data_IF_230017862827
#
_entry.id   IF_230017862827
#
_cell.length_a   1.000
_cell.length_b   1.000
_cell.length_c   1.000
_cell.angle_alpha   90.00
_cell.angle_beta   90.00
_cell.angle_gamma   90.00
#
_symmetry.space_group_name_H-M   'P 1'
#
loop_
_entity.id
_entity.type
_entity.pdbx_description
1 polymer ?
#
# COMPACT_ATOMS: atom_id res chain seq x y z
N UNK A 1 -33.15 21.24 31.10
CA UNK A 1 -32.72 19.95 30.98
C UNK A 1 -31.51 19.69 30.31
N UNK A 2 -30.98 18.52 30.98
CA UNK A 2 -29.38 18.72 30.70
C UNK A 2 -29.34 17.45 29.17
N UNK A 3 -28.62 18.48 28.36
CA UNK A 3 -28.01 17.29 26.84
C UNK A 3 -27.13 16.60 27.26
N UNK A 4 -26.99 15.04 27.72
CA UNK A 4 -26.16 14.12 27.75
C UNK A 4 -26.05 13.98 26.18
N UNK A 5 -24.01 14.29 26.07
CA UNK A 5 -23.71 13.82 25.13
C UNK A 5 -23.39 12.15 25.17
N UNK A 6 -24.06 11.50 24.27
CA UNK A 6 -23.75 9.95 24.44
C UNK A 6 -22.73 9.57 23.42
N UNK A 7 -21.90 9.20 24.09
CA UNK A 7 -20.71 8.37 23.05
C UNK A 7 -20.88 7.59 22.36
N UNK A 8 -20.09 7.24 20.94
CA UNK A 8 -20.27 6.36 19.96
C UNK A 8 -19.52 5.08 20.53
N UNK A 9 -19.95 4.41 20.61
CA UNK A 9 -19.57 2.75 20.56
C UNK A 9 -19.72 2.06 19.28
N UNK A 10 -18.52 1.84 18.39
CA UNK A 10 -19.15 0.67 17.14
C UNK A 10 -18.39 -0.27 17.27
N UNK A 11 -19.16 -1.69 16.69
CA UNK A 11 -18.42 -2.86 16.82
C UNK A 11 -18.45 -3.29 15.61
N UNK A 12 -17.67 -3.81 15.27
CA UNK A 12 -17.32 -4.18 13.93
C UNK A 12 -17.08 -5.83 14.04
N UNK A 13 -17.53 -6.84 12.96
CA UNK A 13 -17.15 -8.34 13.73
C UNK A 13 -16.50 -8.85 11.92
N UNK A 14 -15.25 -8.84 12.70
CA UNK A 14 -14.65 -8.70 11.63
C UNK A 14 -13.45 -10.42 12.21
N UNK A 15 -13.57 -11.35 11.24
CA UNK A 15 -12.82 -13.04 11.47
C UNK A 15 -11.21 -12.51 11.03
N UNK A 16 -10.35 -12.27 11.62
CA UNK A 16 -8.67 -12.50 11.11
C UNK A 16 -8.39 -13.26 12.19
N UNK A 17 -7.86 -14.53 11.89
CA UNK A 17 -6.86 -15.33 12.63
C UNK A 17 -5.34 -14.89 12.04
N UNK A 18 -4.69 -14.47 13.56
CA UNK A 18 -3.59 -13.50 13.40
C UNK A 18 -2.34 -14.34 13.39
N UNK A 19 -1.28 -13.99 12.42
CA UNK A 19 -0.31 -14.28 12.86
C UNK A 19 1.25 -13.37 12.05
N UNK A 20 1.56 -12.50 13.31
CA UNK A 20 3.07 -12.24 12.97
C UNK A 20 3.78 -11.51 11.76
N UNK A 21 4.55 -9.82 12.78
CA UNK A 21 5.28 -9.45 12.29
C UNK A 21 5.89 -8.18 11.43
N UNK A 22 6.65 -6.90 11.72
CA UNK A 22 7.51 -6.36 11.59
C UNK A 22 6.93 -4.87 10.77
N UNK A 23 6.89 -3.41 10.88
CA UNK A 23 6.25 -2.92 10.27
C UNK A 23 7.26 -1.81 9.43
N UNK A 24 7.40 -1.98 8.44
CA UNK A 24 7.80 -1.43 7.22
C UNK A 24 6.64 -1.67 6.40
N UNK A 25 6.66 -0.32 5.45
CA UNK A 25 4.85 -0.66 4.46
C UNK A 25 5.85 -1.29 3.50
N UNK A 26 6.83 -1.36 2.98
CA UNK A 26 6.91 -2.01 2.04
C UNK A 26 7.68 -3.62 2.15
N UNK A 27 6.29 -4.36 2.07
CA UNK A 27 6.83 -6.03 2.23
C UNK A 27 5.42 -6.64 3.05
N UNK A 28 4.58 -6.19 3.81
CA UNK A 28 4.50 -6.75 4.48
C UNK A 28 2.88 -7.42 3.61
N UNK A 29 2.19 -7.32 2.96
CA UNK A 29 1.75 -7.41 2.65
C UNK A 29 1.75 -9.37 1.69
N UNK A 30 3.01 -9.29 0.89
CA UNK A 30 3.53 -10.27 0.38
C UNK A 30 3.76 -11.13 1.30
N UNK A 31 4.27 -10.99 3.02
CA UNK A 31 4.52 -11.80 3.92
C UNK A 31 3.28 -11.71 4.30
N UNK A 32 2.12 -11.72 4.57
CA UNK A 32 1.32 -11.66 5.42
C UNK A 32 -0.08 -12.70 4.82
N UNK A 33 0.49 -12.56 3.19
CA UNK A 33 -0.41 -13.78 2.28
C UNK A 33 0.47 -15.06 2.14
N UNK A 34 1.77 -14.83 1.92
CA UNK A 34 2.92 -16.26 2.05
C UNK A 34 2.07 -16.97 3.18
N UNK A 35 1.51 -16.56 4.48
CA UNK A 35 1.68 -17.18 5.29
C UNK A 35 0.42 -17.99 5.28
N UNK A 36 -1.01 -17.71 4.54
CA UNK A 36 -2.25 -18.21 4.77
C UNK A 36 -2.10 -18.53 3.56
N UNK A 37 -1.47 -19.25 2.31
CA UNK A 37 -2.27 -20.07 1.38
C UNK A 37 -1.89 -21.03 1.27
N UNK A 38 -3.30 -21.90 2.02
CA UNK A 38 -3.59 -22.69 1.84
C UNK A 38 -2.77 -23.68 0.79
N UNK A 39 -2.35 -25.04 0.81
CA UNK A 39 -1.31 -25.22 -0.15
C UNK A 39 -1.18 -25.39 -1.50
N UNK A 40 -0.86 -24.70 -2.27
CA UNK A 40 -0.63 -25.70 -3.36
C UNK A 40 -0.74 -26.51 -4.04
N UNK A 41 -1.91 -26.91 -4.77
CA UNK A 41 -2.20 -28.19 -5.65
C UNK A 41 -0.43 -27.73 -7.02
N UNK A 42 0.54 -28.32 -6.38
CA UNK A 42 1.34 -28.55 -7.39
C UNK A 42 1.01 -29.90 -8.40
N UNK A 43 0.52 -29.04 -9.29
CA UNK A 43 0.72 -29.71 -10.93
C UNK A 43 1.95 -29.66 -11.40
N UNK A 44 3.12 -30.11 -11.28
CA UNK A 44 4.21 -30.09 -12.46
C UNK A 44 3.52 -31.12 -13.75
N UNK A 45 3.37 -30.13 -14.73
CA UNK A 45 3.50 -30.40 -16.22
C UNK A 45 4.87 -30.86 -15.97
N UNK A 46 5.33 -32.43 -16.00
CA UNK A 46 6.13 -32.77 -16.71
C UNK A 46 6.17 -32.46 -18.52
N UNK A 47 7.11 -32.29 -19.14
CA UNK A 47 7.47 -33.22 -20.25
C UNK A 47 8.37 -34.04 -20.10
N UNK A 48 7.80 -35.20 -20.53
CA UNK A 48 8.64 -36.36 -20.54
C UNK A 48 9.53 -36.10 -21.85
N UNK A 49 10.89 -36.62 -21.66
CA UNK A 49 11.80 -36.79 -22.31
C UNK A 49 12.96 -37.96 -21.36
N UNK A 50 12.82 -39.36 -21.61
CA UNK A 50 13.33 -40.52 -21.77
C UNK A 50 14.75 -40.11 -22.49
N UNK A 51 16.19 -39.78 -22.01
CA UNK A 51 17.16 -40.51 -22.83
C UNK A 51 18.43 -41.06 -21.52
N UNK A 52 18.81 -42.34 -22.11
CA UNK A 52 19.28 -42.95 -21.47
C UNK A 52 20.72 -42.67 -20.43
N UNK A 53 21.20 -43.38 -19.14
CA UNK A 53 22.70 -43.49 -18.86
C UNK A 53 23.98 -43.42 -19.69
N UNK A 54 24.59 -42.52 -19.12
CA UNK A 54 26.01 -42.60 -20.30
C UNK A 54 26.43 -41.50 -20.29
N UNK A 55 27.63 -41.28 -19.25
CA UNK A 55 28.98 -40.90 -19.76
C UNK A 55 29.21 -39.37 -18.56
N UNK A 56 30.30 -39.85 -17.55
CA UNK A 56 30.60 -38.90 -16.44
C UNK A 56 31.53 -37.43 -16.40
N UNK A 57 31.47 -36.52 -16.79
CA UNK A 57 32.04 -35.48 -16.46
C UNK A 57 32.30 -34.38 -15.92
N UNK A 58 33.13 -33.61 -14.86
CA UNK A 58 33.15 -32.69 -14.02
C UNK A 58 32.00 -31.52 -14.72
N UNK A 59 31.03 -30.92 -14.08
CA UNK A 59 30.59 -29.36 -14.68
C UNK A 59 30.07 -29.38 -12.83
N UNK A 60 30.70 -28.69 -11.98
CA UNK A 60 30.03 -27.76 -10.63
C UNK A 60 29.30 -26.71 -11.69
N UNK A 61 28.06 -27.23 -12.18
CA UNK A 61 27.11 -25.99 -12.50
C UNK A 61 27.34 -25.26 -10.89
N UNK A 62 27.27 -24.17 -11.05
CA UNK A 62 26.48 -22.72 -10.24
C UNK A 62 25.65 -22.79 -10.73
N UNK A 63 24.40 -23.72 -9.42
CA UNK A 63 23.33 -23.06 -9.75
C UNK A 63 22.62 -21.91 -9.74
N UNK A 64 22.68 -20.88 -11.13
CA UNK A 64 21.91 -19.97 -11.00
C UNK A 64 20.52 -20.11 -10.42
N UNK A 65 20.45 -19.73 -9.40
CA UNK A 65 19.00 -19.63 -8.79
C UNK A 65 18.24 -19.15 -9.04
N UNK A 66 17.39 -19.48 -10.27
CA UNK A 66 16.54 -18.91 -11.15
C UNK A 66 15.41 -18.50 -10.11
N UNK A 67 15.20 -16.72 -10.70
CA UNK A 67 14.18 -15.93 -10.05
C UNK A 67 12.90 -17.03 -9.70
N UNK A 68 12.11 -16.41 -8.61
CA UNK A 68 11.45 -17.15 -7.98
C UNK A 68 10.12 -16.37 -8.39
N UNK A 69 9.01 -16.71 -8.91
CA UNK A 69 7.19 -16.40 -9.03
C UNK A 69 6.88 -16.62 -7.96
N UNK A 70 6.06 -15.52 -7.11
CA UNK A 70 4.87 -15.97 -6.13
C UNK A 70 3.91 -15.25 -6.89
N UNK A 71 2.27 -15.60 -6.35
CA UNK A 71 1.11 -15.43 -6.45
C UNK A 71 0.67 -15.50 -5.47
N UNK A 72 -0.02 -14.28 -4.82
CA UNK A 72 -0.96 -14.09 -3.76
C UNK A 72 -1.94 -13.02 -3.54
N UNK A 73 -2.78 -13.38 -2.96
CA UNK A 73 -3.84 -12.73 -2.77
C UNK A 73 -5.25 -12.37 -1.74
N UNK A 74 -6.03 -11.58 -2.23
CA UNK A 74 -7.71 -11.65 -1.42
C UNK A 74 -8.18 -11.04 -1.59
N UNK A 75 -9.89 -11.42 -1.30
CA UNK A 75 -11.07 -10.92 -1.53
C UNK A 75 -11.42 -10.62 -0.31
N UNK A 76 -12.05 -9.22 -0.34
CA UNK A 76 -12.49 -9.05 1.28
C UNK A 76 -14.50 -8.84 0.70
N UNK A 77 -15.04 -8.78 1.91
CA UNK A 77 -16.65 -8.71 1.73
C UNK A 77 -16.68 -8.54 3.16
N UNK A 78 -18.29 -7.85 3.28
CA UNK A 78 -18.38 -7.25 4.47
C UNK A 78 -19.65 -6.57 5.14
N UNK A 79 -19.96 -6.60 6.05
CA UNK A 79 -21.66 -5.65 6.39
C UNK A 79 -21.27 -4.70 7.22
N UNK A 80 -21.67 -3.60 7.20
CA UNK A 80 -21.25 -2.94 8.32
C UNK A 80 -22.87 -1.79 8.59
N UNK A 81 -23.25 -1.57 9.99
CA UNK A 81 -24.42 -1.28 10.71
C UNK A 81 -24.08 -0.14 11.86
N UNK A 82 -24.92 1.00 11.69
CA UNK A 82 -24.96 2.04 12.31
C UNK A 82 -26.32 1.87 13.54
N UNK A 83 -25.46 2.05 14.82
CA UNK A 83 -26.90 1.91 15.38
C UNK A 83 -27.62 2.89 15.74
N UNK A 84 -27.31 4.32 15.10
CA UNK A 84 -28.58 5.32 15.22
C UNK A 84 -29.52 5.51 13.86
N UNK A 85 -29.23 4.56 13.33
CA UNK A 85 -30.17 3.95 12.23
C UNK A 85 -30.41 5.02 11.12
N UNK A 86 -29.30 5.54 10.53
CA UNK A 86 -29.56 7.04 9.54
C UNK A 86 -30.26 6.60 8.48
N UNK A 87 -31.53 7.43 8.41
CA UNK A 87 -32.24 7.19 7.04
C UNK A 87 -31.25 7.50 5.75
N UNK A 88 -30.46 8.27 5.85
CA UNK A 88 -29.71 8.28 4.56
C UNK A 88 -28.71 6.67 3.83
N UNK A 89 -28.62 5.91 5.22
CA UNK A 89 -27.44 4.95 4.90
C UNK A 89 -25.73 5.02 4.62
N UNK A 90 -25.96 6.47 4.85
CA UNK A 90 -24.20 6.88 3.97
C UNK A 90 -23.96 7.93 5.32
N UNK A 91 -22.12 7.25 5.41
CA UNK A 91 -21.46 7.95 6.74
C UNK A 91 -20.22 8.71 6.22
N UNK A 92 -20.93 9.41 4.94
CA UNK A 92 -20.46 10.24 3.77
C UNK A 92 -20.18 11.78 4.49
N UNK A 93 -22.04 11.76 5.55
CA UNK A 93 -22.15 13.09 6.16
C UNK A 93 -22.53 14.29 5.15
N UNK A 94 -23.31 15.36 5.71
CA UNK A 94 -23.86 16.36 5.09
C UNK A 94 -22.35 16.85 3.60
N UNK A 95 -21.10 16.74 4.03
CA UNK A 95 -19.96 17.73 3.12
C UNK A 95 -19.77 16.69 2.09
N UNK A 96 -20.28 15.20 1.99
CA UNK A 96 -19.88 14.08 1.29
C UNK A 96 -18.15 13.73 1.27
N UNK A 97 -18.09 14.13 3.04
CA UNK A 97 -16.35 13.79 2.95
C UNK A 97 -15.83 12.79 4.26
N UNK A 98 -16.60 12.60 5.02
CA UNK A 98 -17.23 12.28 5.76
C UNK A 98 -16.50 10.61 6.63
N UNK A 99 -16.34 9.56 5.39
CA UNK A 99 -15.96 8.70 5.74
C UNK A 99 -15.37 7.99 4.59
N UNK A 100 -13.77 7.80 4.34
CA UNK A 100 -12.55 6.99 3.17
C UNK A 100 -13.85 5.84 2.94
N UNK A 101 -13.59 4.92 3.97
CA UNK A 101 -14.00 3.19 2.34
C UNK A 101 -15.09 2.64 3.24
N UNK A 102 -15.40 2.66 4.69
CA UNK A 102 -17.06 2.57 5.54
C UNK A 102 -17.66 3.23 5.28
N UNK A 103 -18.57 3.33 3.86
CA UNK A 103 -19.30 4.73 3.33
C UNK A 103 -20.97 4.28 3.73
N UNK A 104 -21.04 3.34 3.11
CA UNK A 104 -22.48 2.59 3.12
C UNK A 104 -22.95 1.53 3.95
N UNK A 105 -24.03 1.64 4.89
CA UNK A 105 -24.55 0.71 5.99
C UNK A 105 -25.78 -0.01 5.46
N UNK A 106 -26.07 -0.73 6.29
CA UNK A 106 -27.02 -1.54 6.21
C UNK A 106 -27.19 -2.70 5.12
N UNK A 107 -25.82 -3.42 4.62
CA UNK A 107 -25.86 -3.76 3.39
C UNK A 107 -24.42 -4.53 3.28
N UNK A 108 -24.98 -5.66 2.78
CA UNK A 108 -23.88 -6.53 2.18
C UNK A 108 -22.98 -5.72 1.39
N UNK A 109 -21.67 -5.90 1.00
CA UNK A 109 -20.53 -4.98 0.15
C UNK A 109 -19.31 -5.96 0.08
N UNK A 110 -18.78 -5.25 -1.39
CA UNK A 110 -17.30 -6.23 -1.87
C UNK A 110 -16.62 -4.92 -1.25
N UNK A 111 -15.75 -5.63 -0.45
CA UNK A 111 -14.23 -4.30 -0.29
C UNK A 111 -13.19 -4.43 -1.20
N UNK A 112 -12.77 -5.31 -1.50
CA UNK A 112 -11.73 -5.44 -2.57
C UNK A 112 -11.55 -7.04 -2.96
N UNK A 113 -10.86 -7.27 -4.40
CA UNK A 113 -10.22 -8.02 -4.73
C UNK A 113 -9.05 -7.79 -5.30
N UNK A 114 -7.77 -8.61 -4.71
CA UNK A 114 -6.42 -8.13 -4.89
C UNK A 114 -5.54 -9.31 -5.16
N UNK A 115 -4.65 -9.10 -6.27
CA UNK A 115 -3.64 -10.13 -6.66
C UNK A 115 -2.10 -9.34 -6.21
N UNK A 116 -1.73 -10.18 -6.16
CA UNK A 116 -0.14 -9.61 -6.12
C UNK A 116 0.85 -10.96 -6.60
N UNK A 117 1.94 -10.26 -7.61
CA UNK A 117 2.58 -11.08 -8.53
C UNK A 117 4.07 -10.50 -8.10
N UNK A 118 4.99 -11.58 -7.02
CA UNK A 118 5.92 -10.93 -6.84
C UNK A 118 7.06 -11.98 -7.76
N UNK A 119 8.08 -11.55 -8.27
CA UNK A 119 9.00 -12.35 -8.44
C UNK A 119 10.49 -11.69 -7.68
N UNK A 120 11.38 -12.30 -7.13
CA UNK A 120 12.78 -12.21 -6.59
C UNK A 120 13.61 -13.32 -7.02
N UNK A 121 14.99 -12.62 -7.04
CA UNK A 121 16.31 -13.33 -7.30
C UNK A 121 16.90 -12.91 -6.45
N UNK A 122 18.49 -13.40 -6.02
CA UNK A 122 19.48 -12.93 -5.01
C UNK A 122 19.63 -11.64 -4.88
N UNK A 123 19.02 -10.64 -5.77
CA UNK A 123 19.62 -9.39 -6.03
C UNK A 123 18.32 -8.58 -5.80
N UNK A 124 17.35 -8.88 -6.38
CA UNK A 124 16.25 -7.99 -7.12
C UNK A 124 14.98 -8.36 -6.39
N UNK A 125 13.79 -7.56 -6.75
CA UNK A 125 12.30 -8.09 -6.84
C UNK A 125 11.91 -6.84 -7.37
N UNK A 126 10.89 -7.90 -8.00
CA UNK A 126 9.80 -7.27 -9.01
C UNK A 126 8.06 -7.09 -8.20
N UNK A 127 7.48 -5.81 -8.12
CA UNK A 127 6.14 -6.25 -7.25
C UNK A 127 5.14 -5.83 -8.31
N UNK A 128 3.81 -6.16 -9.00
CA UNK A 128 3.19 -6.03 -9.41
C UNK A 128 1.78 -6.57 -8.58
N UNK A 129 0.59 -4.97 -7.85
CA UNK A 129 -0.03 -5.59 -7.32
C UNK A 129 -1.38 -4.80 -7.77
N UNK A 130 -2.06 -5.57 -8.49
CA UNK A 130 -3.22 -5.10 -8.80
C UNK A 130 -4.89 -5.72 -7.84
N UNK A 131 -5.11 -4.53 -7.89
CA UNK A 131 -6.85 -4.32 -7.06
C UNK A 131 -7.92 -3.88 -7.70
N UNK A 132 -9.56 -4.59 -6.99
CA UNK A 132 -10.33 -3.97 -7.78
C UNK A 132 -11.27 -4.00 -6.95
N UNK A 133 -12.73 -3.21 -7.31
CA UNK A 133 -13.64 -3.16 -6.16
C UNK A 133 -13.52 -1.66 -5.52
N UNK A 134 -14.92 -1.71 -4.68
CA UNK A 134 -14.75 -0.39 -3.67
C UNK A 134 -13.65 0.57 -3.47
N UNK A 135 -13.12 -0.70 -2.03
CA UNK A 135 -11.82 -0.11 -1.46
C UNK A 135 -10.48 0.57 -2.95
N UNK A 136 -9.86 -0.04 -3.97
CA UNK A 136 -8.92 -0.01 -4.54
C UNK A 136 -9.26 1.15 -5.25
N UNK A 137 -10.64 1.63 -5.54
CA UNK A 137 -10.96 2.73 -6.21
C UNK A 137 -11.42 4.19 -5.46
N UNK A 138 -11.37 3.99 -4.24
CA UNK A 138 -11.31 4.89 -2.64
C UNK A 138 -9.50 5.29 -2.99
N UNK A 139 -8.77 4.38 -2.83
CA UNK A 139 -7.41 4.04 -2.41
C UNK A 139 -6.74 4.99 -3.83
N UNK A 140 -7.13 4.26 -4.74
CA UNK A 140 -6.62 4.90 -6.45
C UNK A 140 -6.73 5.93 -6.63
N UNK A 141 -7.61 6.96 -6.41
CA UNK A 141 -8.40 8.13 -6.91
C UNK A 141 -7.60 9.39 -7.93
N UNK A 142 -6.16 8.80 -7.14
CA UNK A 142 -4.97 9.57 -8.23
C UNK A 142 -4.67 9.26 -9.43
N UNK A 143 -4.95 7.85 -9.69
CA UNK A 143 -4.60 7.53 -11.13
C UNK A 143 -5.80 7.80 -12.01
N UNK A 144 -6.11 8.50 -11.93
CA UNK A 144 -7.35 9.07 -12.69
C UNK A 144 -6.84 10.49 -13.46
N UNK A 145 -6.60 10.69 -14.67
CA UNK A 145 -6.10 11.30 -15.36
C UNK A 145 -7.06 12.70 -15.53
N UNK A 146 -6.72 13.63 -14.28
CA UNK A 146 -7.45 14.78 -14.22
C UNK A 146 -6.85 15.78 -15.58
N UNK A 147 -7.73 15.97 -16.69
CA UNK A 147 -7.61 16.72 -17.68
C UNK A 147 -8.15 17.93 -17.42
N UNK A 148 -7.05 19.14 -17.33
CA UNK A 148 -7.52 20.68 -16.95
C UNK A 148 -8.01 20.76 -15.88
N UNK A 149 -8.24 22.27 -15.95
CA UNK A 149 -8.68 22.85 -14.49
C UNK A 149 -10.24 22.56 -13.60
N UNK A 150 -9.65 22.46 -12.42
CA UNK A 150 -10.71 21.58 -11.49
C UNK A 150 -12.40 22.87 -11.97
N UNK A 151 -12.78 22.78 -12.86
CA UNK A 151 -14.27 22.77 -13.16
C UNK A 151 -15.02 21.69 -13.89
N UNK A 152 -15.70 21.17 -12.76
CA UNK A 152 -16.91 20.05 -13.57
C UNK A 152 -16.47 18.72 -13.61
N UNK A 153 -15.94 17.89 -12.83
CA UNK A 153 -16.11 16.50 -13.00
C UNK A 153 -17.04 15.91 -12.24
N UNK A 154 -17.78 14.83 -13.49
CA UNK A 154 -18.96 14.51 -12.94
C UNK A 154 -18.41 12.59 -13.40
N UNK A 155 -18.91 12.23 -12.35
CA UNK A 155 -18.23 10.74 -12.33
C UNK A 155 -18.57 9.86 -13.26
N UNK A 156 -17.71 8.88 -14.14
CA UNK A 156 -18.75 7.51 -15.30
C UNK A 156 -18.09 7.65 -16.73
N UNK A 157 -17.00 8.53 -16.97
CA UNK A 157 -16.70 8.00 -18.76
C UNK A 157 -14.98 7.45 -19.19
N UNK A 158 -14.07 7.62 -17.78
CA UNK A 158 -12.92 7.26 -18.28
C UNK A 158 -12.39 6.26 -17.21
N UNK A 159 -12.44 4.95 -17.67
CA UNK A 159 -12.02 3.81 -16.94
C UNK A 159 -9.97 3.56 -16.84
N UNK A 160 -9.50 4.54 -16.47
CA UNK A 160 -8.40 4.30 -16.33
C UNK A 160 -7.49 3.42 -16.04
N UNK A 161 -7.11 2.40 -16.58
CA UNK A 161 -6.96 1.01 -16.01
C UNK A 161 -5.66 1.36 -15.17
N UNK A 162 -4.74 2.17 -14.87
CA UNK A 162 -3.99 2.54 -13.72
C UNK A 162 -4.66 2.75 -12.80
N UNK A 163 -5.88 2.71 -12.70
CA UNK A 163 -6.97 2.16 -11.53
C UNK A 163 -6.75 1.02 -10.57
N UNK A 164 -6.57 0.06 -11.43
CA UNK A 164 -6.11 -1.47 -11.03
C UNK A 164 -4.94 -1.09 -10.50
N UNK A 165 -3.77 -0.40 -10.61
CA UNK A 165 -2.83 -0.96 -10.09
C UNK A 165 -2.32 0.08 -8.48
N UNK A 166 -2.56 -0.70 -7.34
CA UNK A 166 -2.12 -0.68 -6.31
C UNK A 166 -0.78 0.20 -5.97
N UNK A 167 -0.03 -0.61 -6.16
CA UNK A 167 1.27 -0.92 -6.74
C UNK A 167 2.53 -1.34 -7.74
N UNK A 168 3.82 -0.94 -8.23
CA UNK A 168 3.83 -1.49 -9.20
C UNK A 168 5.61 -0.93 -9.06
N UNK A 169 6.32 -1.50 -9.04
CA UNK A 169 8.16 -1.27 -8.25
C UNK A 169 9.16 -2.12 -8.55
N UNK A 170 10.12 -1.78 -9.09
CA UNK A 170 11.08 -2.55 -8.81
C UNK A 170 12.00 -2.54 -7.67
N UNK A 171 12.68 -2.91 -6.83
CA UNK A 171 13.75 -3.00 -5.98
C UNK A 171 14.95 -3.77 -6.09
N UNK A 172 16.16 -3.25 -5.79
CA UNK A 172 17.51 -3.61 -6.09
C UNK A 172 18.26 -3.23 -5.00
N UNK A 173 18.54 -4.19 -4.32
CA UNK A 173 19.56 -4.67 -3.29
C UNK A 173 21.24 -4.41 -3.67
N UNK A 174 21.64 -3.07 -3.63
CA UNK A 174 23.05 -2.61 -3.95
C UNK A 174 24.27 -4.00 -2.82
N UNK A 175 23.76 -3.49 -1.80
CA UNK A 175 24.31 -4.48 -0.68
C UNK A 175 23.64 -4.81 0.34
N UNK A 176 24.24 -5.37 1.43
CA UNK A 176 23.23 -5.97 2.05
C UNK A 176 22.74 -4.79 3.17
N UNK A 177 23.22 -3.81 3.21
CA UNK A 177 22.51 -2.76 3.84
C UNK A 177 22.00 -1.20 3.00
N UNK A 178 22.09 -1.75 1.81
CA UNK A 178 21.57 -0.43 0.79
C UNK A 178 20.89 -0.95 -0.36
N UNK A 179 19.63 -0.52 0.32
CA UNK A 179 18.66 -0.82 -1.22
C UNK A 179 17.96 0.29 -2.13
N UNK A 180 17.36 -0.03 -2.98
CA UNK A 180 16.66 0.78 -3.51
C UNK A 180 15.48 0.33 -4.44
N UNK A 181 14.62 1.16 -4.60
CA UNK A 181 13.12 1.59 -5.11
C UNK A 181 12.56 2.44 -5.76
N UNK A 182 12.12 1.77 -6.96
CA UNK A 182 11.91 2.64 -7.95
C UNK A 182 10.34 2.35 -8.82
N UNK A 183 9.45 3.26 -9.06
CA UNK A 183 8.04 2.79 -9.43
C UNK A 183 7.17 3.03 -8.78
N UNK A 184 6.36 3.06 -8.23
CA UNK A 184 4.59 3.28 -7.66
C UNK A 184 4.63 1.94 -6.06
N UNK A 185 4.66 2.83 -5.28
CA UNK A 185 4.64 2.17 -4.25
C UNK A 185 4.04 2.45 -3.03
N UNK A 186 3.67 1.97 -2.36
CA UNK A 186 2.81 2.19 -1.06
C UNK A 186 3.57 3.20 -0.19
N UNK A 187 2.32 4.24 0.69
CA UNK A 187 3.15 5.34 1.42
C UNK A 187 4.22 4.89 3.00
N UNK A 188 4.80 5.59 3.11
CA UNK A 188 5.47 5.10 4.13
C UNK A 188 4.97 6.00 5.60
N UNK A 189 3.71 6.90 5.15
CA UNK A 189 3.43 7.50 6.41
C UNK A 189 1.92 6.67 6.97
N UNK A 190 1.76 7.17 7.94
CA UNK A 190 0.47 6.45 8.23
C UNK A 190 0.49 5.20 9.17
N UNK A 191 -0.56 4.16 9.62
CA UNK A 191 -0.87 3.65 10.70
C UNK A 191 -1.76 1.83 9.86
N UNK A 192 -2.51 2.66 9.21
CA UNK A 192 -3.53 1.78 9.02
C UNK A 192 -2.94 1.87 7.18
N UNK A 193 -4.41 0.84 6.66
CA UNK A 193 -3.75 0.24 5.08
C UNK A 193 -5.47 0.02 4.50
N UNK A 194 -5.00 0.64 3.17
CA UNK A 194 -6.58 -0.05 2.57
C UNK A 194 -6.81 -1.32 2.55
N UNK A 195 -5.24 -2.42 2.99
CA UNK A 195 -6.12 -3.66 3.26
C UNK A 195 -6.36 -4.30 4.52
N UNK A 196 -7.87 -4.25 4.13
CA UNK A 196 -8.62 -4.00 5.54
C UNK A 196 -7.75 -5.66 6.33
N UNK A 197 -7.04 -7.15 5.54
CA UNK A 197 -6.67 -7.87 6.50
C UNK A 197 -5.49 -7.43 7.39
N UNK A 198 -4.99 -6.40 6.92
CA UNK A 198 -3.53 -5.54 7.78
C UNK A 198 -4.20 -4.91 8.76
N UNK A 199 -5.28 -4.09 9.09
CA UNK A 199 -5.39 -3.32 9.94
C UNK A 199 -5.89 -4.32 11.48
N UNK A 200 -6.22 -3.54 12.43
CA UNK A 200 -6.87 -4.03 13.82
C UNK A 200 -8.31 -4.28 13.63
N UNK A 201 -8.77 -2.88 13.28
CA UNK A 201 -10.13 -2.76 13.08
C UNK A 201 -10.67 -2.71 11.42
N UNK A 202 -11.64 -3.06 11.05
CA UNK A 202 -11.97 -3.13 9.74
C UNK A 202 -11.82 -1.63 8.92
N UNK A 203 -12.70 -0.79 10.37
CA UNK A 203 -12.80 0.82 9.72
C UNK A 203 -11.98 1.38 10.43
N UNK A 204 -11.77 2.35 8.85
CA UNK A 204 -10.20 3.07 8.55
C UNK A 204 -10.72 4.77 9.17
N UNK A 205 -9.35 5.20 9.79
CA UNK A 205 -9.38 6.60 10.38
C UNK A 205 -9.65 7.25 9.80
N UNK A 206 -10.06 8.42 9.69
CA UNK A 206 -10.36 9.95 8.80
C UNK A 206 -9.40 10.53 8.35
N UNK A 207 -8.10 10.20 9.20
CA UNK A 207 -6.59 10.81 8.93
C UNK A 207 -6.12 10.25 7.94
N UNK A 208 -6.38 9.28 8.16
CA UNK A 208 -5.84 8.61 6.84
C UNK A 208 -6.29 8.34 5.18
N UNK A 209 -7.33 9.11 5.42
CA UNK A 209 -8.20 9.28 4.63
C UNK A 209 -8.09 11.20 4.22
N UNK A 210 -7.61 11.92 4.62
CA UNK A 210 -7.98 13.23 4.43
C UNK A 210 -6.18 14.05 4.70
N UNK A 211 -5.51 13.34 5.11
CA UNK A 211 -3.94 13.48 5.18
C UNK A 211 -2.75 13.09 5.19
N UNK A 212 -3.11 12.04 4.23
CA UNK A 212 -1.96 11.20 4.16
C UNK A 212 -2.18 10.35 2.69
N UNK A 213 -0.83 10.54 1.75
CA UNK A 213 -0.45 9.92 0.41
C UNK A 213 -1.00 8.07 0.64
N UNK A 214 -1.74 8.12 -0.11
CA UNK A 214 -1.93 5.93 -0.35
C UNK A 214 -0.95 5.88 -1.16
N UNK A 215 -0.30 6.54 -2.07
CA UNK A 215 1.20 6.01 -2.22
C UNK A 215 1.90 6.96 -3.24
N UNK A 216 3.25 6.52 -3.82
CA UNK A 216 4.37 7.42 -4.43
C UNK A 216 4.59 6.95 -5.31
N UNK A 217 4.76 7.82 -6.93
CA UNK A 217 5.43 7.33 -7.94
C UNK A 217 7.24 8.15 -7.93
N UNK A 218 8.29 7.46 -7.48
CA UNK A 218 9.35 7.91 -7.41
C UNK A 218 10.62 6.69 -7.35
N UNK A 219 11.66 7.57 -6.63
CA UNK A 219 12.47 6.64 -6.07
C UNK A 219 13.04 6.55 -4.91
N UNK A 220 13.10 5.92 -4.34
CA UNK A 220 13.87 5.94 -2.64
C UNK A 220 14.73 4.69 -2.30
N UNK A 221 15.77 5.23 -1.53
CA UNK A 221 16.99 4.52 -1.10
C UNK A 221 16.88 3.99 0.38
N UNK A 222 17.06 2.91 0.71
CA UNK A 222 17.14 2.54 2.27
C UNK A 222 18.12 2.34 2.90
N UNK A 223 19.26 3.03 3.73
CA UNK A 223 20.46 2.14 4.38
C UNK A 223 20.20 1.63 6.06
N UNK A 224 20.38 0.65 5.72
CA UNK A 224 20.24 0.06 7.38
C UNK A 224 21.87 0.41 8.07
N UNK A 225 21.98 0.90 8.95
CA UNK A 225 23.63 1.47 10.32
C UNK A 225 23.23 0.08 10.45
N UNK A 226 22.16 -0.38 11.52
CA UNK A 226 22.37 -1.47 11.62
C UNK A 226 21.19 -2.28 11.79
N UNK A 227 21.06 -3.43 12.58
CA UNK A 227 19.66 -4.19 12.88
C UNK A 227 18.65 -3.62 13.54
N UNK A 228 18.84 -1.93 14.25
CA UNK A 228 18.23 -1.54 14.81
C UNK A 228 17.89 0.07 14.22
N UNK A 229 18.19 0.54 13.40
CA UNK A 229 18.38 1.76 12.98
C UNK A 229 18.16 1.91 11.67
N UNK A 230 17.53 2.29 10.44
CA UNK A 230 17.84 2.65 9.12
C UNK A 230 17.24 3.96 8.52
N UNK A 231 17.57 4.29 7.89
CA UNK A 231 16.96 5.32 7.55
C UNK A 231 16.62 5.40 5.43
N UNK A 232 15.25 6.18 5.44
CA UNK A 232 15.04 5.85 4.08
C UNK A 232 14.72 7.51 3.75
N UNK A 233 15.06 7.93 2.42
CA UNK A 233 15.23 8.76 1.69
C UNK A 233 15.04 8.61 0.38
N UNK A 234 13.66 9.71 -0.46
CA UNK A 234 13.72 9.37 -2.00
C UNK A 234 12.93 11.04 -2.31
N UNK A 235 12.37 10.80 -3.53
CA UNK A 235 12.26 11.64 -4.18
C UNK A 235 10.87 11.30 -5.16
N UNK A 236 9.82 11.68 -4.98
CA UNK A 236 8.74 11.37 -5.48
C UNK A 236 8.03 12.61 -6.34
N UNK A 237 7.65 12.05 -6.81
CA UNK A 237 5.44 12.87 -7.58
C UNK A 237 4.91 13.28 -6.36
N UNK A 238 4.18 14.31 -6.55
CA UNK A 238 3.99 15.26 -5.16
C UNK A 238 3.02 13.99 -4.15
N UNK A 239 1.49 14.40 -3.71
CA UNK A 239 0.58 13.74 -3.27
C UNK A 239 -0.29 12.97 -4.28
N UNK A 240 -0.34 11.43 -3.75
CA UNK A 240 -0.86 10.14 -5.41
C UNK A 240 -0.86 10.57 -6.34
N UNK A 241 0.14 11.12 -7.06
CA UNK A 241 0.49 11.22 -8.60
C UNK A 241 1.03 10.02 -9.17
N UNK A 242 0.48 9.84 -10.32
CA UNK A 242 1.31 8.80 -11.15
C UNK A 242 1.43 9.86 -12.21
N UNK A 243 0.85 10.82 -13.04
CA UNK A 243 1.37 11.77 -13.20
C UNK A 243 1.11 13.17 -12.81
N UNK A 244 2.15 13.62 -12.67
CA UNK A 244 3.06 14.76 -12.11
C UNK A 244 2.39 16.28 -12.58
N UNK A 245 1.94 16.86 -11.94
CA UNK A 245 0.79 18.42 -12.14
C UNK A 245 2.13 19.18 -12.60
N UNK A 246 3.33 19.39 -11.65
CA UNK A 246 4.24 20.08 -12.42
C UNK A 246 5.73 19.23 -12.20
N UNK A 247 6.92 20.32 -12.12
CA UNK A 247 8.15 19.77 -12.41
C UNK A 247 8.96 19.55 -11.43
N UNK A 248 8.45 20.16 -10.05
CA UNK A 248 8.99 20.13 -8.66
C UNK A 248 8.69 18.72 -8.25
N UNK A 249 9.63 18.30 -7.05
CA UNK A 249 9.74 16.80 -6.87
C UNK A 249 9.57 16.58 -5.10
N UNK A 250 8.43 15.64 -4.90
CA UNK A 250 8.79 15.71 -3.35
C UNK A 250 9.76 14.88 -3.00
N UNK A 251 9.94 15.20 -1.45
CA UNK A 251 11.06 14.70 -0.62
C UNK A 251 10.42 13.70 0.54
N UNK A 252 10.84 12.76 0.42
CA UNK A 252 9.98 11.42 1.36
C UNK A 252 11.28 11.41 1.98
N UNK A 253 11.05 11.06 3.67
CA UNK A 253 11.82 10.39 4.36
C UNK A 253 11.32 9.66 5.34
N UNK A 254 11.79 8.60 6.20
CA UNK A 254 11.36 7.67 7.03
C UNK A 254 12.83 7.81 8.16
N UNK A 255 12.90 7.45 9.50
CA UNK A 255 14.14 7.05 10.23
C UNK A 255 12.83 6.07 11.24
N UNK A 256 13.59 5.29 10.63
CA UNK A 256 13.19 3.33 11.70
C UNK A 256 13.95 3.20 12.61
N UNK A 257 13.64 2.95 14.00
CA UNK A 257 13.87 2.53 14.98
C UNK A 257 13.59 1.51 15.41
N UNK A 258 14.17 0.64 16.17
CA UNK A 258 13.50 -0.60 17.26
C UNK A 258 14.46 -0.74 18.21
N UNK A 259 14.19 0.54 19.30
CA UNK A 259 15.18 0.63 20.55
C UNK A 259 15.02 -0.69 21.80
N UNK A 260 13.86 -1.15 21.56
CA UNK A 260 14.01 -2.52 22.47
C UNK A 260 12.91 -3.73 21.24
N UNK A 261 13.38 -4.95 21.69
CA UNK A 261 12.79 -6.11 20.91
C UNK A 261 11.07 -5.95 20.97
N UNK A 262 10.83 -6.14 20.25
CA UNK A 262 9.36 -6.11 19.98
C UNK A 262 8.98 -4.89 19.54
N UNK A 263 9.57 -3.92 20.06
CA UNK A 263 8.98 -2.39 19.71
C UNK A 263 10.01 -1.65 18.35
N UNK A 264 9.01 -1.03 17.74
CA UNK A 264 9.07 -0.32 16.18
C UNK A 264 8.57 0.74 16.49
N UNK A 265 9.39 2.06 16.43
CA UNK A 265 8.97 3.89 16.00
C UNK A 265 9.24 4.07 14.72
N UNK A 266 8.55 4.85 13.93
CA UNK A 266 9.17 5.57 12.53
C UNK A 266 9.09 6.26 12.76
N UNK A 267 9.60 7.71 12.22
CA UNK A 267 9.40 9.28 12.03
C UNK A 267 9.36 9.53 10.61
N UNK A 268 8.20 9.63 9.74
CA UNK A 268 7.81 10.01 8.97
C UNK A 268 8.26 11.15 8.09
N UNK A 269 8.21 11.37 7.24
CA UNK A 269 8.06 13.25 6.46
C UNK A 269 8.01 12.78 5.26
N UNK A 270 7.28 13.67 4.78
CA UNK A 270 6.65 14.08 3.33
C UNK A 270 6.65 15.61 3.16
N UNK A 271 7.64 16.39 2.19
CA UNK A 271 7.20 17.97 1.66
C UNK A 271 7.01 17.84 0.29
N UNK A 272 6.19 18.10 -0.50
CA UNK A 272 6.09 18.37 -1.96
C UNK A 272 5.46 19.38 -2.05
N UNK A 273 5.64 20.49 -3.18
CA UNK A 273 4.54 21.11 -3.85
C UNK A 273 3.64 20.75 -5.05
N UNK A 274 2.67 20.78 -4.67
CA UNK A 274 1.27 20.91 -5.05
C UNK A 274 0.73 21.60 -6.15
N UNK A 275 1.30 22.77 -6.23
CA UNK A 275 1.08 24.24 -7.10
C UNK A 275 1.22 23.35 -8.61
N UNK A 276 0.00 23.77 -9.20
CA UNK A 276 -0.14 23.10 -10.61
C UNK A 276 0.77 24.26 -11.65
N UNK A 277 2.02 23.58 -12.60
CA UNK A 277 2.50 24.93 -13.01
C UNK A 277 1.81 25.84 -14.42
N UNK A 278 2.18 27.05 -14.46
CA UNK A 278 1.47 27.36 -15.48
C UNK A 278 1.72 27.49 -16.73
N UNK A 279 0.95 28.05 -17.43
CA UNK A 279 1.32 28.03 -19.17
C UNK A 279 2.85 28.05 -19.78
N UNK A 280 3.10 28.90 -18.79
CA UNK A 280 5.33 29.12 -18.79
C UNK A 280 5.97 27.78 -18.17
N UNK A 281 5.26 26.86 -17.72
CA UNK A 281 6.17 26.17 -16.71
C UNK A 281 6.61 26.47 -15.44
N UNK A 282 6.23 27.43 -14.91
CA UNK A 282 6.30 28.31 -13.97
C UNK A 282 5.52 27.81 -12.51
N UNK A 283 6.08 27.44 -11.46
CA UNK A 283 5.15 27.07 -10.51
C UNK A 283 5.24 27.81 -8.90
N UNK A 284 3.96 28.44 -9.13
CA UNK A 284 3.86 28.99 -7.59
C UNK A 284 4.19 28.15 -6.28
N UNK A 285 4.66 28.66 -5.14
CA UNK A 285 5.30 27.90 -4.02
C UNK A 285 3.67 27.36 -3.49
N UNK A 286 3.32 25.97 -3.23
CA UNK A 286 2.00 25.73 -2.40
C UNK A 286 2.31 24.20 -1.81
N UNK A 287 3.13 24.05 -0.70
CA UNK A 287 3.70 22.82 -0.32
C UNK A 287 2.67 22.64 0.20
N UNK A 288 2.55 20.77 0.37
CA UNK A 288 2.24 19.87 1.33
C UNK A 288 3.19 19.22 2.34
N UNK A 289 3.12 19.84 3.52
CA UNK A 289 4.50 18.92 4.43
C UNK A 289 3.23 17.99 5.63
N UNK A 290 3.72 16.66 5.74
CA UNK A 290 3.00 15.91 6.68
C UNK A 290 4.32 15.56 7.55
N UNK A 291 4.50 15.41 9.15
CA UNK A 291 5.27 14.74 9.98
C UNK A 291 4.40 13.80 10.82
N UNK A 292 5.07 12.69 10.45
CA UNK A 292 4.24 11.49 11.25
C UNK A 292 5.32 10.79 12.28
N UNK A 293 4.69 10.26 13.08
CA UNK A 293 5.54 9.21 14.40
C UNK A 293 4.12 8.48 14.31
N UNK A 294 4.62 7.09 14.33
CA UNK A 294 3.87 5.78 14.42
C UNK A 294 5.06 4.91 14.97
N UNK A 295 4.31 4.02 15.78
CA UNK A 295 4.87 2.23 16.19
C UNK A 295 4.32 1.82 16.82
N UNK A 296 5.02 0.34 16.90
CA UNK A 296 3.86 -0.70 17.37
C UNK A 296 4.94 -1.37 18.06
N UNK A 297 4.09 -2.11 19.11
CA UNK A 297 4.68 -2.92 20.24
C UNK A 297 3.97 -4.01 20.04
N UNK A 298 5.17 -5.42 19.56
CA UNK A 298 5.11 -6.64 20.07
C UNK A 298 5.27 -7.16 21.29
N UNK A 299 4.36 -7.69 22.23
CA UNK A 299 4.26 -8.49 23.23
C UNK A 299 5.14 -10.01 22.81
N UNK A 300 6.23 -10.05 23.09
CA UNK A 300 6.64 -11.73 22.87
C UNK A 300 6.06 -12.66 24.47
#
# INVERSE_FOLDING_TARGET
MKNLQNGILCLVIGLACISNQLFAQDGQLVAFLDKKAVPAVNKTIGSEKIVTEGERKEEEEEKKEEGKLSISGYLDSYYFTNFNNPASRDNMGQSGVGRGFDRRVDQFQLGMVQTVFKYTNKKSEAIVDLAFGPSAQYGNYGNVQVSGPAYGYKVGNDVSSALMIKQAYFKYNATDKLSFIAGQFGTHIGYEYIDAPLNFFYSINHTFNSGIPFYHTGLKGTYAFSDKVSLMLGAVNGFDYVQDNNRAKGLIGQLSLTPAKGLSVYLNYINSNESNADSLGNTPDGNFTVYDLNGGYQAT
#
